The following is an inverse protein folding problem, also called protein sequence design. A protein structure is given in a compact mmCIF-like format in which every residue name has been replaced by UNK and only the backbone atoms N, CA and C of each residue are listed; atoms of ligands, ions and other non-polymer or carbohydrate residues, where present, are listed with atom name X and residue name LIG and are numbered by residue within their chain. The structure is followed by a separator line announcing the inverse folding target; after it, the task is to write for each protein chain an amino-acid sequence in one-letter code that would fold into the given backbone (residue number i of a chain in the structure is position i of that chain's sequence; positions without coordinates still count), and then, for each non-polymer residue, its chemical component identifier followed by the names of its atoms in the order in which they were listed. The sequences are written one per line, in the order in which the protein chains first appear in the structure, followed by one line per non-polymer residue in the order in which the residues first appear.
data_IF_148042304718
#
_entry.id   IF_148042304718
#
_cell.length_a   1.000
_cell.length_b   1.000
_cell.length_c   1.000
_cell.angle_alpha   90.00
_cell.angle_beta   90.00
_cell.angle_gamma   90.00
#
_symmetry.space_group_name_H-M   'P 1'
#
loop_
_entity.id
_entity.type
_entity.pdbx_description
1 polymer ?
#
# COMPACT_ATOMS: atom_id res chain seq x y z
N UNK A 1 -14.48 8.05 18.26
CA UNK A 1 -13.11 8.79 18.68
C UNK A 1 -12.70 9.81 17.97
N UNK A 2 -12.84 10.78 18.96
CA UNK A 2 -12.14 12.55 18.23
C UNK A 2 -11.16 12.56 17.79
N UNK A 3 -10.34 12.81 16.21
CA UNK A 3 -9.57 13.08 15.75
C UNK A 3 -8.20 14.07 16.58
N UNK A 4 -9.04 14.93 17.31
CA UNK A 4 -8.28 15.72 18.86
C UNK A 4 -7.73 14.56 19.64
N UNK A 5 -7.75 13.10 19.95
CA UNK A 5 -7.54 12.29 20.52
C UNK A 5 -6.25 11.52 19.75
N UNK A 6 -6.06 11.62 18.79
CA UNK A 6 -4.90 11.37 18.51
C UNK A 6 -3.91 12.77 17.46
N UNK A 7 -4.32 13.51 18.49
CA UNK A 7 -3.13 14.54 17.79
C UNK A 7 -2.34 14.93 19.04
N UNK A 8 -0.91 14.94 18.18
CA UNK A 8 0.55 14.79 19.33
C UNK A 8 1.37 15.96 18.06
N UNK A 9 2.37 16.67 19.51
CA UNK A 9 3.28 17.27 18.28
C UNK A 9 4.55 16.52 18.14
N UNK A 10 4.64 16.02 16.80
CA UNK A 10 5.54 15.76 15.94
C UNK A 10 7.26 16.31 15.64
N UNK A 11 7.89 16.38 16.19
CA UNK A 11 9.20 16.74 15.62
C UNK A 11 9.44 16.69 14.29
N UNK A 12 9.55 17.72 13.26
CA UNK A 12 9.88 17.08 12.13
C UNK A 12 11.11 16.44 11.55
N UNK A 13 12.30 16.77 12.54
CA UNK A 13 13.37 16.32 12.30
C UNK A 13 13.29 14.68 12.58
N UNK A 14 12.25 14.10 13.11
CA UNK A 14 11.94 12.43 13.05
C UNK A 14 11.67 11.77 11.93
N UNK A 15 11.09 12.65 11.06
CA UNK A 15 10.61 12.06 9.56
C UNK A 15 11.48 11.43 9.27
N UNK A 16 11.44 9.93 8.55
CA UNK A 16 12.55 9.71 8.35
C UNK A 16 12.53 9.84 6.99
N UNK A 17 13.61 10.18 5.94
CA UNK A 17 13.86 10.34 4.61
C UNK A 17 14.65 9.60 3.73
N UNK A 18 15.25 8.71 4.51
CA UNK A 18 15.61 7.20 3.94
C UNK A 18 14.89 6.16 4.60
N UNK A 19 15.07 5.07 4.33
CA UNK A 19 15.22 3.51 5.56
C UNK A 19 16.50 3.62 6.16
N UNK A 20 16.41 2.60 6.85
CA UNK A 20 17.71 2.25 7.46
C UNK A 20 18.17 1.27 6.84
N UNK A 21 19.80 1.03 6.70
CA UNK A 21 20.68 0.30 6.26
C UNK A 21 21.66 -0.47 7.15
N UNK A 22 21.39 -1.57 7.30
CA UNK A 22 20.11 -2.77 6.63
C UNK A 22 18.74 -2.22 7.05
N UNK A 23 17.80 -2.59 6.00
CA UNK A 23 16.60 -2.37 6.43
C UNK A 23 16.19 -3.06 7.76
N UNK A 24 16.58 -3.67 7.98
CA UNK A 24 16.02 -4.22 9.51
C UNK A 24 16.73 -4.07 10.79
N UNK A 25 17.52 -3.29 10.61
CA UNK A 25 18.40 -1.97 11.42
C UNK A 25 17.18 -0.98 12.23
N UNK A 26 16.37 -1.22 10.67
CA UNK A 26 15.47 0.03 11.93
C UNK A 26 14.50 -0.64 12.97
N UNK A 27 14.65 0.47 14.29
CA UNK A 27 14.00 0.55 15.06
C UNK A 27 12.49 -0.09 15.54
N UNK A 28 12.40 -1.23 16.37
CA UNK A 28 11.07 -2.13 16.87
C UNK A 28 10.70 -1.30 18.14
N UNK A 29 9.26 -0.72 18.50
CA UNK A 29 8.64 -0.84 19.88
C UNK A 29 8.04 -1.78 19.79
N UNK A 30 8.10 -2.79 20.86
CA UNK A 30 7.45 -4.05 20.95
C UNK A 30 6.46 -3.58 22.39
N UNK A 31 5.19 -3.08 22.08
CA UNK A 31 3.93 -3.09 22.99
C UNK A 31 3.06 -4.27 23.52
N UNK A 32 3.39 -4.67 25.02
CA UNK A 32 2.40 -5.77 25.35
C UNK A 32 1.46 -4.89 26.16
N UNK A 33 0.35 -4.92 25.76
CA UNK A 33 -1.08 -4.78 25.82
C UNK A 33 -1.39 -5.19 27.25
N UNK A 34 -1.06 -6.80 27.32
CA UNK A 34 -1.28 -7.85 28.63
C UNK A 34 -1.41 -6.98 29.53
N UNK A 35 0.61 -6.89 29.58
CA UNK A 35 1.18 -6.25 30.92
C UNK A 35 1.53 -4.96 31.07
N UNK A 36 1.13 -4.05 29.81
CA UNK A 36 0.92 -2.64 29.69
C UNK A 36 2.46 -2.21 29.89
N UNK A 37 3.03 -3.07 29.38
CA UNK A 37 4.71 -2.94 29.08
C UNK A 37 5.27 -2.27 27.47
N UNK A 38 6.41 -1.47 27.75
CA UNK A 38 6.81 -1.15 26.74
C UNK A 38 8.54 -1.62 26.70
N UNK A 39 9.01 -1.97 25.10
CA UNK A 39 10.52 -2.45 25.32
C UNK A 39 10.88 -2.08 23.75
N UNK A 40 12.18 -2.04 23.62
CA UNK A 40 13.12 -1.65 22.23
C UNK A 40 13.59 -2.72 21.61
N UNK A 41 13.76 -3.00 20.54
CA UNK A 41 14.31 -3.55 19.66
C UNK A 41 14.60 -3.17 18.86
N UNK A 42 15.40 -3.86 17.72
CA UNK A 42 15.74 -3.75 16.04
C UNK A 42 14.46 -4.42 15.65
N UNK A 43 13.91 -4.52 14.13
CA UNK A 43 13.60 -5.43 13.20
C UNK A 43 13.73 -6.99 13.54
N UNK A 44 15.62 -6.42 13.33
CA UNK A 44 16.12 -8.03 13.33
C UNK A 44 16.44 -9.35 14.51
N UNK A 45 15.44 -8.14 15.55
CA UNK A 45 15.43 -9.51 16.85
C UNK A 45 13.96 -9.82 16.91
N UNK A 46 12.72 -9.24 15.49
CA UNK A 46 11.75 -10.19 15.53
C UNK A 46 12.33 -12.31 15.07
N UNK A 47 13.10 -12.74 15.07
CA UNK A 47 13.17 -14.30 15.45
C UNK A 47 13.30 -14.65 16.83
N UNK A 48 13.67 -13.61 18.02
CA UNK A 48 13.42 -13.60 19.20
C UNK A 48 12.00 -13.35 19.50
N UNK A 49 11.45 -12.44 19.39
CA UNK A 49 9.78 -12.07 19.82
C UNK A 49 9.14 -12.88 19.49
N UNK A 50 8.92 -13.43 17.52
CA UNK A 50 8.15 -14.30 17.60
C UNK A 50 8.33 -16.30 17.97
N UNK A 51 7.46 -17.09 18.19
CA UNK A 51 7.95 -18.41 18.19
C UNK A 51 7.44 -19.55 17.59
N UNK A 52 8.00 -20.28 17.26
CA UNK A 52 7.00 -22.02 16.42
C UNK A 52 5.84 -21.72 16.42
N UNK A 53 5.39 -22.14 15.34
CA UNK A 53 3.92 -22.18 15.19
C UNK A 53 3.06 -20.61 15.32
N UNK A 54 3.43 -19.67 14.86
CA UNK A 54 3.35 -18.43 14.46
C UNK A 54 3.11 -18.04 12.93
N UNK A 55 1.97 -17.56 12.68
CA UNK A 55 1.45 -17.27 11.27
C UNK A 55 1.87 -15.65 10.73
N UNK A 56 2.86 -15.31 9.76
CA UNK A 56 3.40 -13.54 9.42
C UNK A 56 2.49 -14.07 8.01
N UNK A 57 1.40 -13.01 8.18
CA UNK A 57 1.07 -12.69 7.33
C UNK A 57 1.44 -11.37 6.99
N UNK A 58 1.73 -11.16 5.25
CA UNK A 58 2.02 -10.34 4.71
C UNK A 58 1.66 -9.23 3.31
N UNK A 59 1.70 -8.45 2.78
CA UNK A 59 1.00 -8.00 2.08
C UNK A 59 2.01 -7.97 0.35
N UNK A 60 2.05 -8.64 -0.24
CA UNK A 60 2.48 -9.31 -0.95
C UNK A 60 2.27 -8.30 -2.64
N UNK A 61 1.23 -6.84 -2.82
CA UNK A 61 1.00 -6.02 -3.89
C UNK A 61 2.35 -5.42 -3.94
N UNK A 62 3.04 -4.81 -5.42
CA UNK A 62 3.87 -4.07 -5.82
C UNK A 62 3.65 -2.94 -6.46
N UNK A 63 4.25 -1.89 -5.80
CA UNK A 63 3.99 -0.70 -6.55
C UNK A 63 3.99 -0.32 -7.94
N UNK A 64 3.09 0.55 -8.24
CA UNK A 64 3.09 1.29 -9.78
C UNK A 64 4.00 2.44 -9.74
N UNK A 65 5.01 2.91 -10.60
CA UNK A 65 5.46 3.94 -11.18
C UNK A 65 4.41 4.92 -11.09
N UNK A 66 3.39 5.71 -9.89
CA UNK A 66 2.43 6.05 -10.11
C UNK A 66 2.55 7.62 -9.95
N UNK A 67 3.59 7.89 -9.70
CA UNK A 67 3.88 9.65 -9.48
C UNK A 67 4.34 9.73 -10.86
N UNK A 68 3.57 11.42 -11.62
CA UNK A 68 3.36 11.53 -12.70
C UNK A 68 4.20 13.08 -12.99
N UNK A 69 5.35 13.34 -13.61
CA UNK A 69 5.94 14.50 -13.99
C UNK A 69 5.66 15.09 -15.60
N UNK A 70 5.21 15.99 -15.47
CA UNK A 70 4.03 16.29 -16.39
C UNK A 70 4.38 17.74 -16.85
N UNK A 71 4.41 18.11 -18.43
CA UNK A 71 5.03 19.31 -18.65
C UNK A 71 4.06 19.36 -19.69
N UNK A 72 3.50 20.87 -19.35
CA UNK A 72 2.78 21.98 -20.78
C UNK A 72 3.54 22.61 -21.26
N UNK A 73 4.17 21.89 -22.76
CA UNK A 73 5.27 22.66 -23.46
C UNK A 73 5.05 24.02 -23.94
N UNK A 74 3.74 23.88 -23.97
CA UNK A 74 3.55 24.89 -25.34
C UNK A 74 3.40 26.68 -24.31
N UNK A 75 2.97 26.20 -23.18
CA UNK A 75 3.00 26.95 -21.59
C UNK A 75 4.27 27.32 -20.74
N UNK A 76 5.21 26.87 -20.90
CA UNK A 76 6.43 26.36 -20.06
C UNK A 76 6.05 25.84 -18.82
N UNK A 77 5.15 25.04 -18.59
CA UNK A 77 4.56 24.93 -17.27
C UNK A 77 5.19 23.33 -16.94
N UNK A 78 5.57 23.15 -15.76
CA UNK A 78 5.48 21.93 -15.23
C UNK A 78 4.48 21.44 -13.84
N UNK A 79 4.35 20.18 -13.36
CA UNK A 79 3.39 19.80 -12.32
C UNK A 79 3.41 18.91 -12.06
N UNK A 80 3.13 18.28 -11.10
CA UNK A 80 2.94 16.92 -10.51
C UNK A 80 1.35 16.05 -10.57
N UNK A 81 1.68 15.20 -11.23
CA UNK A 81 0.26 14.16 -11.18
C UNK A 81 0.58 12.94 -10.38
N UNK A 82 -0.42 12.26 -9.93
CA UNK A 82 -0.99 10.70 -9.09
C UNK A 82 -1.92 10.54 -9.88
N UNK A 83 -1.41 9.09 -10.51
CA UNK A 83 -2.34 7.75 -11.06
C UNK A 83 -3.11 7.49 -9.75
N UNK A 84 -4.47 7.33 -9.80
CA UNK A 84 -5.23 6.77 -8.90
C UNK A 84 -5.97 4.70 -9.37
N UNK A 85 -6.74 5.39 -10.14
CA UNK A 85 -7.71 3.84 -10.05
C UNK A 85 -8.18 4.25 -11.92
N UNK A 86 -8.74 2.77 -12.79
CA UNK A 86 -9.05 3.22 -13.78
C UNK A 86 -10.53 3.76 -13.68
N UNK A 87 -10.73 5.01 -14.64
CA UNK A 87 -11.78 5.32 -15.04
C UNK A 87 -12.78 4.38 -15.69
N UNK A 88 -14.38 4.48 -15.49
CA UNK A 88 -15.16 3.55 -16.02
C UNK A 88 -15.48 4.13 -17.74
N UNK A 89 -14.82 5.08 -18.28
CA UNK A 89 -14.63 5.46 -19.42
C UNK A 89 -13.62 4.48 -19.96
N UNK A 90 -13.76 4.22 -21.30
CA UNK A 90 -12.62 2.97 -21.65
C UNK A 90 -11.20 3.53 -21.68
N UNK A 91 -10.26 2.89 -21.36
CA UNK A 91 -8.93 3.26 -21.46
C UNK A 91 -8.61 4.64 -21.08
N UNK A 92 -9.30 5.40 -19.91
CA UNK A 92 -9.25 6.42 -19.21
C UNK A 92 -9.00 6.06 -17.85
N UNK A 93 -8.33 7.19 -17.29
CA UNK A 93 -7.84 6.91 -15.57
C UNK A 93 -8.40 8.39 -14.71
N UNK A 94 -8.43 8.14 -13.28
CA UNK A 94 -7.99 9.18 -13.03
C UNK A 94 -7.09 9.29 -12.08
N UNK A 95 -7.05 10.63 -12.38
CA UNK A 95 -5.59 10.94 -11.71
C UNK A 95 -5.30 12.66 -10.95
N UNK A 96 -4.89 12.49 -10.16
CA UNK A 96 -4.73 13.96 -9.70
C UNK A 96 -3.71 14.78 -10.18
N UNK A 97 -3.57 16.18 -10.65
CA UNK A 97 -3.10 17.04 -10.89
C UNK A 97 -2.77 18.36 -9.95
N UNK A 98 -1.52 18.55 -9.31
CA UNK A 98 -1.26 19.84 -8.52
C UNK A 98 -1.60 21.21 -9.46
N UNK A 99 -2.03 21.94 -9.03
CA UNK A 99 -2.47 23.16 -9.02
C UNK A 99 -3.64 22.83 -10.41
N UNK A 100 -4.41 21.91 -10.42
CA UNK A 100 -5.41 21.39 -11.19
C UNK A 100 -6.04 22.52 -12.09
N UNK A 101 -6.60 23.66 -10.96
CA UNK A 101 -6.89 24.80 -11.72
C UNK A 101 -6.57 25.53 -13.01
N UNK A 102 -4.92 25.58 -13.09
CA UNK A 102 -4.30 25.96 -14.67
C UNK A 102 -4.75 25.59 -15.31
N UNK A 103 -5.38 23.74 -15.58
CA UNK A 103 -5.83 22.93 -16.92
C UNK A 103 -7.22 23.00 -17.47
N UNK A 104 -7.13 22.37 -18.88
CA UNK A 104 -8.53 22.62 -18.98
C UNK A 104 -8.60 21.12 -19.89
N UNK A 105 -10.07 20.75 -20.17
CA UNK A 105 -10.75 19.72 -20.99
C UNK A 105 -9.73 19.64 -22.54
N UNK A 106 -8.96 19.01 -22.66
CA UNK A 106 -8.42 18.82 -24.20
C UNK A 106 -6.87 19.09 -23.77
N UNK A 107 -6.22 19.63 -22.65
CA UNK A 107 -4.97 19.72 -22.45
C UNK A 107 -4.40 18.67 -22.27
N UNK A 108 -3.16 18.92 -22.84
CA UNK A 108 -2.13 17.47 -23.35
C UNK A 108 -0.89 17.85 -22.63
N UNK A 109 -0.08 17.41 -21.70
CA UNK A 109 0.84 17.22 -21.07
C UNK A 109 1.61 15.91 -21.24
N UNK A 110 3.11 16.53 -21.40
CA UNK A 110 4.09 15.52 -22.16
C UNK A 110 4.62 14.64 -20.21
N UNK A 111 4.37 13.76 -20.19
CA UNK A 111 5.47 13.18 -19.43
C UNK A 111 7.20 12.76 -19.18
N UNK A 112 7.39 12.97 -18.39
CA UNK A 112 9.41 12.85 -18.42
C UNK A 112 9.79 11.90 -16.96
N UNK A 113 10.69 11.47 -17.50
CA UNK A 113 11.22 10.72 -16.37
C UNK A 113 11.73 11.16 -15.30
N UNK A 114 12.71 10.75 -14.76
CA UNK A 114 13.26 10.48 -13.16
C UNK A 114 14.35 11.72 -13.68
N UNK A 115 15.00 11.52 -14.68
CA UNK A 115 16.16 12.27 -15.21
C UNK A 115 15.69 13.41 -15.87
N UNK A 116 14.38 13.59 -16.29
CA UNK A 116 13.46 14.47 -17.14
C UNK A 116 13.84 14.46 -18.65
N UNK A 117 14.06 13.10 -19.16
CA UNK A 117 13.73 12.66 -20.42
C UNK A 117 12.40 13.08 -20.77
N UNK A 118 12.22 12.81 -22.33
CA UNK A 118 10.85 12.87 -22.84
C UNK A 118 10.97 11.83 -23.42
N UNK A 119 10.37 11.01 -23.29
CA UNK A 119 9.99 9.63 -24.10
C UNK A 119 9.21 9.46 -25.36
N UNK A 120 8.41 11.05 -25.17
CA UNK A 120 7.00 11.36 -26.55
C UNK A 120 5.72 10.45 -25.63
N UNK A 121 5.57 10.28 -25.01
CA UNK A 121 4.37 9.70 -23.66
C UNK A 121 3.87 11.22 -23.19
N UNK A 122 2.49 10.89 -23.42
CA UNK A 122 1.77 11.87 -22.97
C UNK A 122 0.22 11.59 -22.23
N UNK A 123 -0.42 12.76 -21.57
CA UNK A 123 -1.26 12.60 -20.87
C UNK A 123 -2.13 13.51 -21.22
N UNK A 124 -3.35 13.52 -22.00
CA UNK A 124 -4.68 14.45 -22.15
C UNK A 124 -5.21 14.21 -20.97
N UNK A 125 -5.62 15.33 -20.75
CA UNK A 125 -6.64 15.79 -19.60
C UNK A 125 -7.99 15.66 -20.04
N UNK A 126 -9.27 14.67 -19.92
CA UNK A 126 -10.20 14.74 -20.81
C UNK A 126 -11.46 15.73 -20.20
N UNK A 127 -11.82 15.67 -18.74
CA UNK A 127 -12.80 16.49 -18.29
C UNK A 127 -12.05 16.15 -16.48
N UNK A 128 -12.48 17.68 -16.33
CA UNK A 128 -13.02 17.20 -14.33
C UNK A 128 -13.60 16.23 -13.80
N UNK A 129 -13.01 15.68 -12.70
CA UNK A 129 -14.18 14.69 -11.58
C UNK A 129 -13.99 15.35 -10.35
N UNK A 130 -14.89 16.12 -10.02
CA UNK A 130 -14.41 16.46 -8.56
C UNK A 130 -12.89 17.15 -8.22
N UNK A 131 -11.95 16.65 -7.63
CA UNK A 131 -10.36 16.94 -7.22
C UNK A 131 -9.60 16.25 -7.83
N UNK A 132 -10.48 15.33 -8.83
CA UNK A 132 -9.38 14.96 -9.91
C UNK A 132 -9.50 15.12 -11.47
N UNK A 133 -8.59 14.26 -12.20
CA UNK A 133 -9.18 14.26 -13.70
C UNK A 133 -9.28 13.29 -14.25
N UNK A 134 -10.48 12.93 -15.04
CA UNK A 134 -10.28 11.76 -16.07
C UNK A 134 -9.37 12.04 -17.09
N UNK A 135 -8.16 11.28 -17.58
CA UNK A 135 -7.39 11.55 -18.11
C UNK A 135 -6.96 9.88 -18.87
N UNK A 136 -6.04 10.36 -20.57
CA UNK A 136 -5.94 9.03 -21.43
C UNK A 136 -4.33 9.19 -21.48
N UNK A 137 -3.82 8.50 -21.43
CA UNK A 137 -2.49 7.85 -21.59
C UNK A 137 -1.95 7.79 -22.99
N UNK A 138 -1.33 8.60 -23.22
CA UNK A 138 -0.62 8.40 -24.64
C UNK A 138 0.70 7.89 -25.12
N UNK A 139 0.69 6.56 -25.70
CA UNK A 139 2.36 6.01 -25.79
C UNK A 139 2.95 7.15 -26.65
N UNK A 140 4.42 7.16 -26.43
CA UNK A 140 4.94 7.99 -27.00
C UNK A 140 5.51 6.98 -28.65
N UNK A 141 6.78 7.14 -29.20
CA UNK A 141 7.13 6.27 -30.50
C UNK A 141 7.56 4.72 -29.94
N UNK A 142 8.03 4.64 -28.89
CA UNK A 142 7.97 3.06 -28.24
C UNK A 142 6.84 2.31 -28.17
N UNK A 143 5.38 2.96 -28.38
CA UNK A 143 4.52 2.30 -28.06
C UNK A 143 4.27 1.86 -26.61
N UNK A 144 3.17 0.79 -26.25
CA UNK A 144 3.06 0.05 -25.14
C UNK A 144 1.91 0.40 -24.60
N UNK A 145 1.22 -0.29 -23.82
CA UNK A 145 0.11 0.04 -22.93
C UNK A 145 0.64 1.31 -21.89
N UNK A 146 -0.53 1.56 -20.46
CA UNK A 146 -0.13 2.20 -19.35
C UNK A 146 1.06 1.84 -18.54
N UNK A 147 0.91 0.51 -18.53
CA UNK A 147 2.14 -0.08 -17.67
C UNK A 147 3.58 -0.10 -18.51
N UNK A 148 3.42 -0.16 -19.82
CA UNK A 148 4.80 0.11 -20.05
C UNK A 148 4.86 1.84 -20.07
N UNK A 149 4.04 2.62 -20.21
CA UNK A 149 4.22 4.12 -20.04
C UNK A 149 4.68 4.40 -18.57
N UNK A 150 3.77 3.67 -17.40
CA UNK A 150 4.75 3.97 -16.28
C UNK A 150 6.10 3.21 -15.82
N UNK A 151 6.46 2.41 -16.76
CA UNK A 151 7.79 2.14 -15.97
C UNK A 151 8.88 2.69 -16.81
N UNK A 152 8.49 3.27 -18.15
CA UNK A 152 9.78 4.59 -18.52
C UNK A 152 9.50 5.59 -18.05
N UNK A 153 8.54 6.35 -17.67
CA UNK A 153 8.33 7.42 -17.92
C UNK A 153 7.72 8.29 -16.61
N UNK A 154 6.89 7.11 -15.82
CA UNK A 154 6.46 7.32 -14.45
C UNK A 154 7.78 7.28 -12.90
N UNK A 155 7.27 8.08 -11.97
CA UNK A 155 8.17 8.23 -11.16
C UNK A 155 7.78 7.62 -9.60
N UNK A 156 8.21 6.78 -8.49
CA UNK A 156 8.33 6.47 -7.77
C UNK A 156 7.14 6.86 -6.72
N UNK A 157 5.58 6.41 -6.02
CA UNK A 157 4.91 7.33 -5.25
C UNK A 157 5.16 7.65 -3.97
N UNK A 158 6.52 8.11 -3.33
CA UNK A 158 6.60 8.29 -2.30
C UNK A 158 5.43 8.93 -1.23
N UNK A 159 5.10 9.33 -0.16
CA UNK A 159 4.10 9.41 0.72
C UNK A 159 4.93 11.34 0.42
N UNK A 160 3.72 12.06 0.29
CA UNK A 160 3.56 13.57 0.45
C UNK A 160 4.90 13.81 1.51
N UNK A 161 4.73 13.20 2.83
CA UNK A 161 5.55 14.02 4.14
C UNK A 161 6.71 13.99 3.68
N UNK A 162 7.39 12.83 3.25
CA UNK A 162 8.59 12.28 2.92
C UNK A 162 9.23 13.40 1.95
N UNK A 163 8.26 13.36 0.42
CA UNK A 163 8.88 14.36 -0.32
C UNK A 163 9.19 16.03 0.09
N UNK A 164 8.37 15.82 1.22
CA UNK A 164 7.99 17.77 2.23
C UNK A 164 9.60 17.81 2.75
N UNK A 165 10.02 16.97 3.68
CA UNK A 165 10.70 16.57 4.45
C UNK A 165 12.27 16.40 4.05
N UNK A 166 12.17 16.10 2.53
CA UNK A 166 13.46 15.71 1.75
C UNK A 166 13.62 17.02 1.44
N UNK A 167 12.46 18.32 0.37
CA UNK A 167 12.67 19.55 0.20
C UNK A 167 12.88 20.46 1.41
N UNK A 168 12.72 20.29 2.27
CA UNK A 168 13.05 21.13 3.51
C UNK A 168 14.47 20.95 4.24
N UNK A 169 15.18 20.35 3.49
CA UNK A 169 16.06 19.62 4.21
C UNK A 169 16.84 19.51 3.10
N UNK A 170 16.95 19.78 1.71
CA UNK A 170 17.74 20.28 0.48
C UNK A 170 18.43 19.08 -0.04
N UNK A 171 17.91 18.04 0.39
CA UNK A 171 18.07 16.74 0.26
C UNK A 171 17.52 16.58 -1.56
N UNK A 172 18.88 15.58 -2.30
CA UNK A 172 18.38 15.41 -3.64
C UNK A 172 17.31 14.49 -3.24
N UNK A 173 16.43 14.13 -4.03
CA UNK A 173 16.24 13.06 -4.69
C UNK A 173 16.39 12.12 -5.59
N UNK A 174 16.79 10.87 -5.51
CA UNK A 174 17.32 9.61 -6.76
C UNK A 174 15.60 8.88 -6.68
N UNK A 175 15.12 8.87 -7.55
CA UNK A 175 14.09 7.85 -8.06
C UNK A 175 14.45 6.87 -8.47
N UNK A 176 15.79 6.04 -8.65
CA UNK A 176 16.32 4.51 -9.07
C UNK A 176 16.74 4.25 -7.69
N UNK A 177 16.84 4.92 -6.77
CA UNK A 177 17.13 4.61 -5.27
C UNK A 177 15.87 4.19 -4.96
N UNK A 178 14.62 5.47 -4.69
CA UNK A 178 13.65 5.14 -4.27
C UNK A 178 12.88 4.15 -4.87
N UNK A 179 12.72 3.87 -5.65
CA UNK A 179 12.35 2.48 -6.48
C UNK A 179 12.82 1.21 -6.03
N UNK A 180 14.00 1.35 -5.39
CA UNK A 180 14.66 0.25 -5.23
C UNK A 180 14.22 -0.40 -3.65
N UNK A 181 13.80 1.03 -3.06
CA UNK A 181 14.11 1.20 -1.42
C UNK A 181 12.12 1.33 -1.04
N UNK A 182 11.41 1.46 -2.11
CA UNK A 182 9.79 1.78 -1.69
C UNK A 182 9.23 0.39 -2.22
N UNK A 183 9.90 -0.93 -1.92
CA UNK A 183 9.61 -2.17 -2.71
C UNK A 183 9.77 -3.25 -1.70
N UNK A 184 8.65 -4.12 -1.08
CA UNK A 184 8.97 -5.05 -0.07
C UNK A 184 9.62 -6.60 -0.68
N UNK A 185 10.36 -6.93 -0.23
CA UNK A 185 11.34 -8.12 -0.62
C UNK A 185 10.57 -9.34 -1.26
N UNK A 186 9.02 -9.14 -0.64
CA UNK A 186 8.45 -9.90 -1.06
C UNK A 186 6.85 -9.57 -1.42
N UNK A 187 7.25 -8.56 -2.59
CA UNK A 187 6.70 -7.88 -3.66
C UNK A 187 6.41 -8.87 -4.95
N UNK A 188 5.00 -8.93 -5.37
CA UNK A 188 4.91 -10.03 -6.58
C UNK A 188 4.32 -8.86 -7.91
N UNK A 189 5.37 -9.27 -8.78
CA UNK A 189 5.41 -8.35 -9.94
C UNK A 189 4.08 -8.55 -10.87
N UNK A 190 3.67 -9.61 -10.56
CA UNK A 190 2.61 -9.97 -10.83
C UNK A 190 1.19 -9.12 -10.13
N UNK A 191 1.08 -8.86 -8.94
CA UNK A 191 0.24 -8.14 -8.00
C UNK A 191 0.74 -6.26 -8.23
N UNK A 192 1.44 -6.14 -9.24
CA UNK A 192 1.20 -4.97 -9.60
C UNK A 192 -0.30 -3.96 -10.19
N UNK A 193 -0.49 -3.55 -8.62
CA UNK A 193 -1.35 -2.46 -9.07
C UNK A 193 -1.73 -1.18 -7.56
N UNK A 194 -0.48 -1.09 -6.67
CA UNK A 194 -0.81 -0.57 -5.59
C UNK A 194 0.34 0.88 -5.87
N UNK A 195 -0.59 2.26 -5.77
CA UNK A 195 0.18 3.46 -5.17
C UNK A 195 0.49 3.97 -4.41
N UNK A 196 0.93 3.05 -3.26
CA UNK A 196 1.75 3.16 -2.34
C UNK A 196 2.23 1.76 -1.81
N UNK A 197 3.56 1.71 -1.17
CA UNK A 197 3.94 0.56 -0.52
C UNK A 197 3.50 0.10 0.73
N UNK A 198 2.99 -1.12 0.97
CA UNK A 198 2.64 -1.68 2.56
C UNK A 198 4.25 -1.45 3.27
N UNK A 199 4.05 -0.14 4.08
CA UNK A 199 5.42 0.07 4.80
C UNK A 199 5.72 -0.24 5.77
N UNK A 200 4.95 -0.84 6.44
CA UNK A 200 5.28 -1.78 8.02
C UNK A 200 6.24 -3.04 6.93
N UNK A 201 6.27 -3.28 6.01
CA UNK A 201 7.36 -4.42 5.23
C UNK A 201 8.44 -4.56 4.31
N UNK A 202 8.87 -2.80 4.70
CA UNK A 202 9.81 -2.25 4.06
C UNK A 202 11.00 -2.27 4.89
N UNK A 203 10.87 -2.76 6.34
CA UNK A 203 11.59 -2.89 7.33
C UNK A 203 12.05 -4.83 7.44
N UNK A 204 11.63 -5.75 6.33
CA UNK A 204 11.58 -6.62 6.00
C UNK A 204 13.20 -7.30 5.35
N UNK A 205 14.01 -8.16 5.18
CA UNK A 205 15.43 -8.67 4.59
C UNK A 205 15.06 -10.00 4.33
N UNK A 206 15.32 -10.83 3.04
CA UNK A 206 15.19 -11.65 2.47
C UNK A 206 16.03 -13.19 3.79
N UNK A 207 17.38 -12.30 4.29
CA UNK A 207 17.82 -13.25 5.44
C UNK A 207 16.86 -12.74 6.64
N UNK A 208 16.13 -11.91 7.43
CA UNK A 208 14.94 -12.12 8.36
C UNK A 208 14.31 -13.09 8.10
N UNK A 209 13.76 -12.87 6.85
CA UNK A 209 12.35 -14.18 6.10
C UNK A 209 12.71 -15.37 6.89
N UNK A 210 14.12 -15.79 5.92
CA UNK A 210 14.85 -16.99 6.18
C UNK A 210 14.97 -17.33 8.09
N UNK A 211 15.47 -16.79 8.45
CA UNK A 211 15.71 -16.55 9.80
C UNK A 211 14.58 -17.13 10.48
N UNK A 212 13.26 -16.15 10.62
CA UNK A 212 12.19 -16.73 11.02
C UNK A 212 11.36 -18.02 10.66
N UNK A 213 11.99 -18.13 9.27
CA UNK A 213 10.99 -19.79 8.64
C UNK A 213 11.89 -21.17 8.77
N UNK A 214 13.33 -20.80 9.77
CA UNK A 214 14.27 -21.60 10.08
C UNK A 214 14.08 -22.17 12.03
N UNK A 215 12.86 -20.89 12.27
CA UNK A 215 12.69 -20.62 13.97
C UNK A 215 11.21 -21.57 14.16
N UNK A 216 10.06 -21.68 12.14
CA UNK A 216 9.23 -22.64 12.71
C UNK A 216 7.85 -21.20 12.36
N UNK A 217 8.46 -19.90 12.14
CA UNK A 217 7.62 -19.20 11.65
C UNK A 217 7.00 -19.47 10.49
N UNK A 218 5.95 -19.74 9.99
CA UNK A 218 5.24 -19.62 8.58
C UNK A 218 4.69 -18.85 8.15
N UNK A 219 5.43 -18.63 6.95
CA UNK A 219 4.47 -17.20 6.02
C UNK A 219 3.47 -17.16 5.15
N UNK A 220 2.48 -15.90 4.83
CA UNK A 220 1.38 -16.52 4.17
C UNK A 220 1.44 -15.07 3.64
N UNK A 221 0.80 -14.51 2.59
CA UNK A 221 0.48 -13.51 1.70
C UNK A 221 -0.83 -13.40 1.49
N UNK A 222 -1.24 -12.00 1.54
CA UNK A 222 -2.54 -11.54 0.93
C UNK A 222 -2.06 -10.42 0.58
N UNK A 223 -2.71 -10.12 -0.81
CA UNK A 223 -2.62 -8.68 -1.67
C UNK A 223 -4.16 -7.48 -1.53
N UNK A 224 -3.43 -6.79 -0.84
CA UNK A 224 -4.14 -5.50 -1.14
C UNK A 224 -3.69 -4.27 -1.59
N UNK A 225 -3.97 -3.59 -3.05
CA UNK A 225 -3.95 -2.64 -3.26
C UNK A 225 -4.23 -1.40 -3.00
N UNK A 226 -3.14 -0.75 -2.48
CA UNK A 226 -2.95 0.58 -1.39
C UNK A 226 -3.69 1.32 -2.58
N UNK A 227 -4.79 2.23 -2.07
CA UNK A 227 -5.47 3.77 -2.94
C UNK A 227 -4.41 4.72 -2.39
N UNK A 228 -4.40 5.69 -3.72
CA UNK A 228 -4.01 7.27 -3.11
C UNK A 228 -4.93 7.83 -1.87
N UNK A 229 -5.76 7.31 -1.31
CA UNK A 229 -6.71 7.80 -0.37
C UNK A 229 -6.02 7.59 1.09
N UNK A 230 -4.99 6.94 1.12
CA UNK A 230 -4.02 6.83 2.51
C UNK A 230 -3.03 8.18 2.47
N UNK A 231 -2.64 8.62 1.38
CA UNK A 231 -1.92 10.03 1.74
C UNK A 231 -3.50 10.70 1.81
N UNK A 232 -4.34 11.11 1.89
CA UNK A 232 -5.58 12.00 2.41
C UNK A 232 -5.30 12.01 3.61
N UNK A 233 -5.36 13.38 4.94
CA UNK A 233 -5.04 13.26 6.46
C UNK A 233 -6.93 13.45 6.32
N UNK A 234 -6.69 12.98 7.50
CA UNK A 234 -7.92 12.55 8.37
C UNK A 234 -8.88 14.16 8.62
N UNK A 235 -9.84 15.03 7.94
CA UNK A 235 -10.21 16.33 8.29
C UNK A 235 -11.29 16.45 8.51
N UNK A 236 -12.17 15.50 9.21
CA UNK A 236 -13.34 14.98 10.22
C UNK A 236 -12.81 14.68 11.87
N UNK A 237 -14.03 15.48 12.46
CA UNK A 237 -13.94 15.83 13.88
C UNK A 237 -13.87 13.96 14.84
N UNK A 238 -14.96 13.80 13.97
CA UNK A 238 -14.86 12.17 14.34
C UNK A 238 -14.40 10.92 13.71
N UNK A 239 -13.57 9.92 13.72
CA UNK A 239 -13.22 9.22 13.05
C UNK A 239 -13.77 8.26 11.70
N UNK A 240 -15.62 8.32 12.91
CA UNK A 240 -16.58 7.68 12.21
C UNK A 240 -16.78 7.82 10.75
N UNK A 241 -16.80 9.28 10.87
CA UNK A 241 -17.57 9.85 9.41
C UNK A 241 -16.36 10.14 8.72
N UNK A 242 -15.16 9.31 8.88
CA UNK A 242 -14.37 9.61 7.46
C UNK A 242 -14.40 8.77 6.30
N UNK A 243 -14.53 9.62 5.36
CA UNK A 243 -14.74 8.90 4.02
C UNK A 243 -13.77 7.73 4.00
N UNK A 244 -13.47 6.45 3.86
CA UNK A 244 -12.45 5.41 3.70
C UNK A 244 -12.70 5.66 1.98
N UNK A 245 -11.71 5.29 1.45
CA UNK A 245 -11.73 4.74 0.28
C UNK A 245 -11.47 3.50 -0.19
N UNK A 246 -12.44 2.75 -0.80
CA UNK A 246 -12.53 1.30 -1.50
C UNK A 246 -11.08 0.77 -1.69
N UNK A 247 -10.49 -0.36 -1.10
CA UNK A 247 -9.44 -0.33 -1.91
C UNK A 247 -9.74 -2.65 -2.00
N UNK A 248 -9.35 -2.67 -3.09
CA UNK A 248 -9.17 -4.17 -3.57
C UNK A 248 -8.77 -4.58 -2.64
N UNK A 249 -8.31 -5.95 -2.86
CA UNK A 249 -7.81 -7.19 -1.75
C UNK A 249 -8.10 -8.53 -2.41
N UNK A 250 -7.34 -9.62 -2.72
CA UNK A 250 -7.28 -10.40 -2.79
C UNK A 250 -6.33 -11.82 -1.61
N UNK A 251 -6.98 -13.02 -1.34
CA UNK A 251 -6.07 -13.67 -0.53
C UNK A 251 -6.54 -15.29 -1.47
N UNK A 252 -5.00 -15.46 -1.74
CA UNK A 252 -4.75 -17.01 -2.19
C UNK A 252 -5.60 -18.16 -1.09
N UNK A 253 -5.94 -19.10 -2.64
CA UNK A 253 -6.28 -20.45 -1.75
C UNK A 253 -5.39 -20.82 -0.52
N UNK A 254 -4.38 -20.95 -0.61
CA UNK A 254 -3.17 -21.83 0.08
C UNK A 254 -3.13 -20.96 1.34
N UNK A 255 -3.63 -19.39 1.62
CA UNK A 255 -3.60 -18.79 2.52
C UNK A 255 -4.78 -18.72 3.39
N UNK A 256 -5.88 -18.71 2.39
CA UNK A 256 -7.07 -19.26 3.58
C UNK A 256 -7.43 -20.39 3.86
N UNK A 257 -6.44 -21.47 3.28
CA UNK A 257 -6.40 -22.64 4.26
C UNK A 257 -5.63 -23.04 5.12
N UNK A 258 -4.24 -22.26 5.05
CA UNK A 258 -3.90 -21.75 6.68
C UNK A 258 -4.46 -21.03 7.95
N UNK A 259 -5.60 -20.05 7.57
CA UNK A 259 -6.33 -19.53 7.88
C UNK A 259 -7.33 -19.99 9.18
N UNK A 260 -7.85 -21.07 7.92
CA UNK A 260 -8.98 -21.97 8.69
C UNK A 260 -8.12 -22.84 9.72
N UNK A 261 -7.20 -23.44 8.96
CA UNK A 261 -6.70 -24.33 9.86
C UNK A 261 -5.81 -24.25 11.28
N UNK A 262 -5.49 -22.55 11.57
CA UNK A 262 -4.83 -22.04 12.80
C UNK A 262 -6.54 -21.57 13.28
N UNK A 263 -7.59 -21.78 13.16
CA UNK A 263 -8.40 -20.92 14.07
C UNK A 263 -8.68 -21.83 15.47
N UNK A 264 -8.50 -23.05 15.14
CA UNK A 264 -8.25 -23.65 16.53
C UNK A 264 -7.48 -23.55 17.57
N UNK A 265 -6.30 -23.94 16.63
CA UNK A 265 -4.84 -23.62 17.36
C UNK A 265 -4.52 -21.76 17.97
N UNK A 266 -5.20 -21.03 17.28
CA UNK A 266 -5.41 -19.47 17.78
C UNK A 266 -6.53 -19.38 19.13
N UNK A 267 -7.47 -20.51 18.93
CA UNK A 267 -8.68 -20.38 20.43
C UNK A 267 -8.33 -21.04 20.89
N UNK A 268 -6.89 -21.92 21.41
CA UNK A 268 -6.34 -22.66 22.33
C UNK A 268 -4.69 -22.13 22.50
N UNK A 269 -4.74 -20.57 22.20
CA UNK A 269 -3.95 -20.36 22.36
C UNK A 269 -2.34 -20.36 22.10
N UNK A 270 -2.23 -21.57 21.18
CA UNK A 270 -1.05 -22.12 20.88
C UNK A 270 -0.51 -21.68 19.30
N UNK A 271 -0.92 -20.86 18.58
CA UNK A 271 -0.75 -20.37 17.68
C UNK A 271 -1.28 -18.69 17.46
N UNK A 272 -0.25 -17.65 16.80
CA UNK A 272 -0.65 -16.84 16.85
C UNK A 272 -0.51 -16.14 15.41
N UNK A 273 -1.78 -15.45 14.39
CA UNK A 273 -1.68 -14.52 13.35
C UNK A 273 -1.04 -13.07 13.82
N UNK A 274 0.29 -13.19 12.87
CA UNK A 274 1.09 -12.06 13.15
C UNK A 274 0.65 -11.04 11.90
N UNK A 275 -0.03 -10.20 11.59
CA UNK A 275 -0.10 -8.89 10.67
C UNK A 275 0.68 -8.31 10.26
N UNK A 276 1.76 -8.18 9.14
CA UNK A 276 2.37 -6.72 8.87
C UNK A 276 1.72 -5.70 8.43
N UNK A 277 1.61 -4.59 8.56
CA UNK A 277 0.97 -3.60 8.63
C UNK A 277 -0.59 -3.32 8.90
N UNK A 278 -0.84 -2.08 8.64
CA UNK A 278 -2.30 -2.28 8.76
C UNK A 278 -3.01 -2.58 7.37
N UNK A 279 -2.48 -2.55 6.18
CA UNK A 279 -3.07 -3.34 4.64
C UNK A 279 -3.64 -4.84 5.35
N UNK A 280 -2.62 -5.27 5.35
CA UNK A 280 -2.93 -6.87 5.86
C UNK A 280 -3.58 -7.35 6.87
N UNK A 281 -3.99 -6.50 7.94
CA UNK A 281 -5.06 -6.61 8.99
C UNK A 281 -6.15 -6.43 8.68
N UNK A 282 -6.21 -4.91 7.81
CA UNK A 282 -7.22 -4.58 6.78
C UNK A 282 -7.92 -5.94 5.67
N UNK A 283 -7.01 -6.52 4.86
CA UNK A 283 -7.44 -7.43 4.45
C UNK A 283 -7.95 -8.40 4.99
N UNK A 284 -7.50 -9.40 6.06
CA UNK A 284 -7.93 -10.31 6.46
C UNK A 284 -9.26 -10.15 7.64
N UNK A 285 -9.44 -8.62 8.31
CA UNK A 285 -10.73 -8.62 8.88
C UNK A 285 -11.54 -8.29 7.69
N UNK A 286 -11.65 -8.03 6.42
CA UNK A 286 -12.58 -8.16 5.17
C UNK A 286 -12.73 -9.34 5.05
N UNK A 287 -12.16 -10.47 5.93
CA UNK A 287 -12.63 -12.02 5.14
C UNK A 287 -14.25 -12.09 6.50
N UNK A 288 -15.39 -12.43 5.20
CA UNK A 288 -16.45 -12.69 5.97
C UNK A 288 -15.95 -14.13 7.45
N UNK A 289 -14.68 -15.27 7.18
CA UNK A 289 -14.86 -16.25 7.88
C UNK A 289 -14.14 -15.50 9.12
N UNK A 290 -13.88 -14.40 8.81
CA UNK A 290 -13.15 -14.16 10.45
C UNK A 290 -13.99 -13.26 11.24
N UNK A 291 -14.89 -12.68 10.60
CA UNK A 291 -16.23 -11.99 10.92
C UNK A 291 -17.06 -12.70 11.82
N UNK A 292 -16.56 -12.85 13.31
CA UNK A 292 -18.23 -13.89 13.97
C UNK A 292 -19.92 -13.80 13.88
N UNK A 293 -20.28 -14.46 13.55
CA UNK A 293 -21.75 -14.03 13.32
C UNK A 293 -22.34 -13.08 14.45
N UNK A 294 -23.18 -12.57 14.53
CA UNK A 294 -23.54 -11.38 15.22
C UNK A 294 -24.19 -12.04 16.25
N UNK A 295 -23.63 -12.41 17.92
CA UNK A 295 -24.26 -13.08 18.37
C UNK A 295 -23.39 -14.60 19.04
N UNK A 296 -22.63 -14.84 18.10
CA UNK A 296 -22.42 -16.33 18.37
C UNK A 296 -20.54 -16.55 18.71
N UNK A 297 -19.89 -17.05 19.77
CA UNK A 297 -18.43 -16.67 20.01
C UNK A 297 -17.92 -17.62 19.46
N UNK A 298 -17.71 -18.58 18.60
CA UNK A 298 -17.55 -19.30 17.63
C UNK A 298 -17.38 -19.66 16.20
N UNK A 299 -17.03 -19.55 15.42
CA UNK A 299 -17.56 -19.56 13.95
C UNK A 299 -18.66 -21.31 13.64
N UNK A 300 -18.82 -21.56 13.21
CA UNK A 300 -19.55 -22.58 12.64
C UNK A 300 -19.29 -23.04 11.24
N UNK A 301 -19.27 -24.61 11.29
CA UNK A 301 -19.04 -24.88 9.49
C UNK A 301 -19.83 -24.21 8.62
N UNK A 302 -20.69 -23.47 8.85
CA UNK A 302 -21.75 -22.61 7.92
C UNK A 302 -21.60 -21.39 7.53
N UNK A 303 -20.27 -20.84 8.69
CA UNK A 303 -19.65 -19.60 8.80
C UNK A 303 -18.09 -19.88 7.88
N UNK A 304 -18.10 -20.44 7.34
CA UNK A 304 -16.71 -20.98 5.86
C UNK A 304 -17.50 -20.09 4.73
N UNK A 305 -16.32 -19.53 4.32
CA UNK A 305 -16.73 -19.01 2.90
C UNK A 305 -17.59 -19.92 2.02
N UNK A 306 -18.81 -19.67 1.58
CA UNK A 306 -19.45 -20.20 0.19
C UNK A 306 -18.66 -20.90 -1.13
N UNK A 307 -18.71 -21.89 -1.40
CA UNK A 307 -18.22 -22.18 -2.53
C UNK A 307 -17.97 -21.25 -3.77
N UNK A 308 -19.03 -20.07 -3.92
CA UNK A 308 -19.55 -19.35 -4.47
C UNK A 308 -18.98 -18.17 -4.36
N UNK A 309 -18.12 -17.82 -2.98
CA UNK A 309 -17.41 -16.81 -2.81
C UNK A 309 -16.22 -17.00 -3.59
N UNK A 310 -15.47 -17.91 -3.55
CA UNK A 310 -13.77 -17.81 -4.02
C UNK A 310 -14.10 -18.34 -5.63
N UNK A 311 -13.28 -17.73 -5.72
CA UNK A 311 -12.74 -16.98 -7.52
C UNK A 311 -12.21 -18.87 -7.97
N UNK A 312 -11.86 -19.18 -9.69
CA UNK A 312 -11.51 -20.42 -10.28
C UNK A 312 -10.40 -21.02 -9.49
N UNK A 313 -9.56 -20.02 -8.77
CA UNK A 313 -8.67 -20.96 -8.24
C UNK A 313 -8.74 -21.13 -6.62
N UNK A 314 -9.67 -21.06 -6.18
CA UNK A 314 -10.40 -20.96 -4.71
C UNK A 314 -9.48 -20.19 -4.10
N UNK A 315 -9.18 -19.14 -4.27
CA UNK A 315 -8.99 -17.86 -3.83
C UNK A 315 -10.35 -16.91 -3.23
N UNK A 316 -10.21 -15.75 -2.88
CA UNK A 316 -10.68 -15.00 -1.93
C UNK A 316 -10.61 -13.54 -3.02
N UNK A 317 -11.59 -12.88 -3.48
CA UNK A 317 -11.21 -11.48 -4.15
C UNK A 317 -12.52 -10.45 -3.50
N UNK A 318 -11.86 -9.35 -3.22
CA UNK A 318 -12.83 -8.45 -3.01
C UNK A 318 -12.84 -6.91 -2.52
N UNK A 319 -13.64 -5.94 -2.13
CA UNK A 319 -13.00 -5.07 -1.51
C UNK A 319 -13.49 -4.27 -0.35
N UNK A 320 -12.52 -3.57 0.10
CA UNK A 320 -12.74 -3.42 1.74
C UNK A 320 -12.34 -1.38 1.62
N UNK A 321 -13.47 -1.52 2.62
CA UNK A 321 -13.40 0.28 3.49
C UNK A 321 -13.68 0.22 4.78
N UNK A 322 -12.75 -0.73 5.74
CA UNK A 322 -12.70 -0.09 7.02
C UNK A 322 -11.76 0.38 7.54
N UNK A 323 -12.09 1.11 8.64
CA UNK A 323 -10.98 1.72 8.90
C UNK A 323 -9.82 1.31 9.82
N UNK A 324 -8.78 1.10 10.21
CA UNK A 324 -7.65 0.38 10.64
C UNK A 324 -7.04 1.46 11.51
#
# INVERSE_FOLDING_TARGET
MHTRELDYDLDPALVATSPAVPRDAARLMLVDRTRGAISHHAVRDLPALLRAGDHLFVNETSVLRARLSLHDDARARATEGLLLEPSPAPGAWRILVRQAKRFSDGDRLALRDAHGRDHGDAVELLRRDAEAWIARFHAGPAGGDLAAILERSGLTPLPPYILKARRDRHQQIDDDDDRAEYETVYARASERGSVAAPTAGLHFTDALLADLAARGVARHAVTLHVGAGTFKPVEVDDLRDHPMHRESFAVSRASLAALQTLEPARAAGSARIVAVGTTTVRALESLPMLQPPSGRATPSESDLLPADALDREGGFSGSTNILI
#
